data_IF_122553977573
#
_entry.id   IF_122553977573
#
_cell.length_a   1.000
_cell.length_b   1.000
_cell.length_c   1.000
_cell.angle_alpha   90.00
_cell.angle_beta   90.00
_cell.angle_gamma   90.00
#
_symmetry.space_group_name_H-M   'P 1'
#
loop_
_entity.id
_entity.type
_entity.pdbx_description
1 polymer ?
#
# COMPACT_ATOMS: atom_id res chain seq x y z
N UNK A 1 15.15 7.65 16.61
CA UNK A 1 14.30 6.70 15.58
C UNK A 1 13.18 6.06 16.33
N UNK A 2 11.81 6.41 15.82
CA UNK A 2 10.88 5.71 17.12
C UNK A 2 10.50 4.39 16.73
N UNK A 3 11.08 3.72 17.90
CA UNK A 3 11.07 2.27 18.50
C UNK A 3 9.54 1.35 17.28
N UNK A 4 10.14 1.26 16.39
CA UNK A 4 9.04 0.69 15.40
C UNK A 4 8.66 -0.93 15.84
N UNK A 5 7.93 -1.31 16.83
CA UNK A 5 7.85 -2.27 16.96
C UNK A 5 6.81 -3.12 16.10
N UNK A 6 7.49 -4.79 15.84
CA UNK A 6 6.80 -5.24 14.92
C UNK A 6 4.98 -5.15 14.65
N UNK A 7 4.37 -4.93 15.36
CA UNK A 7 3.09 -5.12 15.58
C UNK A 7 2.54 -3.13 14.96
N UNK A 8 3.46 -2.34 15.04
CA UNK A 8 3.11 -1.16 14.33
C UNK A 8 3.52 -1.13 13.09
N UNK A 9 4.30 -1.87 12.66
CA UNK A 9 4.94 -1.89 10.96
C UNK A 9 3.30 -2.79 10.25
N UNK A 10 3.21 -3.76 11.24
CA UNK A 10 2.00 -4.58 10.60
C UNK A 10 0.77 -3.86 10.49
N UNK A 11 0.47 -3.06 11.12
CA UNK A 11 -0.81 -2.20 11.45
C UNK A 11 -0.54 -1.04 10.18
N UNK A 12 0.31 -0.59 10.28
CA UNK A 12 0.87 0.37 9.02
C UNK A 12 0.42 -0.35 7.75
N UNK A 13 0.99 -1.24 7.74
CA UNK A 13 0.92 -2.28 6.46
C UNK A 13 -0.34 -2.41 5.96
N UNK A 14 -1.17 -3.31 6.52
CA UNK A 14 -2.79 -3.04 6.60
C UNK A 14 -3.13 -2.18 6.17
N UNK A 15 -3.55 -0.99 6.71
CA UNK A 15 -4.40 0.12 6.28
C UNK A 15 -3.38 0.55 4.46
N UNK A 16 -1.91 0.12 4.44
CA UNK A 16 -1.28 1.09 3.38
C UNK A 16 -2.22 -0.23 2.11
N UNK A 17 -2.38 -1.49 2.42
CA UNK A 17 -2.99 -2.33 1.70
C UNK A 17 -4.71 -2.12 1.48
N UNK A 18 -4.80 -1.20 2.64
CA UNK A 18 -6.68 -0.88 2.43
C UNK A 18 -6.76 0.59 1.40
N UNK A 19 -5.70 1.13 1.67
CA UNK A 19 -5.45 3.01 0.91
C UNK A 19 -5.38 1.86 -0.65
N UNK A 20 -4.58 1.06 -1.14
CA UNK A 20 -4.41 0.76 -2.15
C UNK A 20 -5.28 -0.02 -3.03
N UNK A 21 -6.27 -1.01 -2.03
CA UNK A 21 -7.46 -1.56 -2.86
C UNK A 21 -8.63 -0.17 -3.07
N UNK A 22 -8.49 0.60 -2.41
CA UNK A 22 -9.75 1.71 -2.49
C UNK A 22 -9.26 2.61 -3.74
N UNK A 23 -7.90 3.08 -3.92
CA UNK A 23 -7.51 3.05 -5.26
C UNK A 23 -7.49 2.53 -6.80
N UNK A 24 -6.95 0.88 -6.51
CA UNK A 24 -7.69 0.22 -7.70
C UNK A 24 -8.91 0.05 -8.11
N UNK A 25 -9.82 0.67 -6.92
CA UNK A 25 -11.35 0.18 -7.11
C UNK A 25 -12.05 1.79 -7.83
N UNK A 26 -11.31 3.25 -7.11
CA UNK A 26 -11.38 4.33 -8.11
C UNK A 26 -10.92 3.83 -9.58
N UNK A 27 -10.23 3.27 -9.63
CA UNK A 27 -9.63 2.70 -11.23
C UNK A 27 -10.68 2.63 -11.90
N UNK A 28 -10.82 1.49 -11.46
CA UNK A 28 -12.32 -0.04 -12.27
C UNK A 28 -13.68 1.10 -11.79
N UNK A 29 -13.79 2.04 -11.56
CA UNK A 29 -15.07 3.25 -11.19
C UNK A 29 -15.95 2.44 -10.30
N UNK A 30 -15.41 1.80 -9.70
CA UNK A 30 -16.49 0.87 -8.37
C UNK A 30 -16.44 1.50 -7.13
N UNK A 31 -15.47 3.11 -6.90
CA UNK A 31 -15.31 3.62 -6.03
C UNK A 31 -16.84 3.58 -4.73
N UNK A 32 -16.92 3.34 -3.68
CA UNK A 32 -18.11 3.46 -2.69
C UNK A 32 -18.09 4.34 -1.94
N UNK A 33 -18.96 5.08 -1.15
CA UNK A 33 -18.69 6.33 -0.25
C UNK A 33 -18.02 5.97 1.29
N UNK A 34 -18.39 4.51 1.55
CA UNK A 34 -17.49 4.28 2.46
C UNK A 34 -15.87 4.26 2.04
N UNK A 35 -15.61 3.72 0.75
CA UNK A 35 -14.29 3.74 0.69
C UNK A 35 -13.90 5.36 0.84
N UNK A 36 -14.77 5.67 -0.02
CA UNK A 36 -14.09 7.44 0.00
C UNK A 36 -13.87 8.26 1.81
N UNK A 37 -14.59 7.74 2.11
CA UNK A 37 -14.75 8.02 3.56
C UNK A 37 -13.30 7.71 4.15
N UNK A 38 -12.98 5.84 3.99
CA UNK A 38 -11.89 5.20 4.51
C UNK A 38 -10.78 6.25 4.03
N UNK A 39 -10.67 6.32 2.79
CA UNK A 39 -9.52 7.15 1.99
C UNK A 39 -9.22 8.52 2.42
N UNK A 40 -9.98 9.53 3.02
CA UNK A 40 -9.83 10.24 3.65
C UNK A 40 -9.10 10.21 4.91
N UNK A 41 -9.78 9.01 6.02
CA UNK A 41 -9.21 9.01 7.23
C UNK A 41 -7.64 8.69 6.87
N UNK A 42 -7.53 7.51 6.21
CA UNK A 42 -6.50 7.30 5.55
C UNK A 42 -4.71 8.05 4.81
N UNK A 43 -5.32 9.25 4.17
CA UNK A 43 -4.59 10.16 3.66
C UNK A 43 -4.23 11.11 4.97
N UNK A 44 -4.58 11.14 6.18
CA UNK A 44 -4.34 11.89 7.43
C UNK A 44 -3.26 11.03 8.19
N UNK A 45 -3.13 9.55 8.07
CA UNK A 45 -2.39 8.57 8.86
C UNK A 45 -1.26 8.70 8.52
N UNK A 46 -0.26 9.49 8.78
CA UNK A 46 1.33 9.30 9.07
C UNK A 46 1.97 7.78 8.77
N UNK A 47 1.39 7.00 9.52
CA UNK A 47 2.01 5.69 9.27
C UNK A 47 1.36 4.98 8.08
N UNK A 48 0.63 5.58 7.00
CA UNK A 48 -0.16 4.99 5.67
C UNK A 48 0.92 6.22 4.70
N UNK A 49 2.47 5.90 4.59
CA UNK A 49 2.91 6.45 3.46
C UNK A 49 2.53 5.83 2.42
N UNK A 50 2.81 7.04 1.27
CA UNK A 50 3.11 6.90 -0.56
C UNK A 50 3.62 5.42 -0.61
N UNK A 51 4.91 5.60 -0.17
CA UNK A 51 5.69 3.94 -0.24
C UNK A 51 5.13 2.67 -0.06
N UNK A 52 4.50 2.50 0.35
CA UNK A 52 3.87 1.31 1.69
C UNK A 52 2.83 1.18 0.40
N UNK A 53 1.95 2.19 -0.15
CA UNK A 53 0.59 2.27 -0.63
C UNK A 53 1.63 1.70 -2.46
N UNK A 54 2.48 2.14 -2.72
CA UNK A 54 2.89 1.85 -3.74
C UNK A 54 3.51 -0.09 -3.49
N UNK A 55 4.28 0.08 -2.28
CA UNK A 55 4.46 -1.43 -2.40
C UNK A 55 2.86 -2.38 -2.31
N UNK A 56 2.43 -1.81 -1.99
CA UNK A 56 0.70 -3.03 -1.63
C UNK A 56 0.29 -2.91 -3.35
N UNK A 57 0.36 -1.51 -3.78
CA UNK A 57 -0.45 -1.53 -5.53
C UNK A 57 0.87 -2.44 -6.58
N UNK A 58 1.98 -2.51 -5.93
CA UNK A 58 3.11 -3.37 -6.71
C UNK A 58 2.59 -5.21 -6.42
N UNK A 59 2.73 -5.62 -4.95
CA UNK A 59 1.76 -6.54 -4.74
C UNK A 59 1.03 -7.40 -5.41
N UNK A 60 -0.51 -6.48 -5.33
CA UNK A 60 -1.56 -6.76 -6.12
C UNK A 60 -0.89 -7.15 -7.76
N UNK A 61 -0.78 -6.15 -8.20
CA UNK A 61 0.01 -6.26 -9.47
C UNK A 61 0.33 -7.96 -9.71
N UNK A 62 1.10 -8.92 -9.15
CA UNK A 62 1.87 -9.75 -9.41
C UNK A 62 3.25 -9.99 -10.12
N UNK A 63 3.39 -8.38 -10.21
CA UNK A 63 4.89 -8.01 -10.97
C UNK A 63 5.94 -9.03 -9.93
N UNK A 64 6.67 -9.53 -10.42
CA UNK A 64 8.10 -9.73 -9.41
C UNK A 64 8.89 -8.67 -9.20
N UNK A 65 8.92 -8.49 -7.86
CA UNK A 65 9.80 -7.53 -7.67
C UNK A 65 10.96 -6.53 -8.27
N UNK A 66 11.04 -5.40 -8.62
CA UNK A 66 12.16 -5.02 -9.64
C UNK A 66 13.41 -4.80 -9.45
N UNK A 67 13.77 -4.81 -7.87
CA UNK A 67 14.69 -5.29 -7.46
C UNK A 67 15.32 -7.12 -7.36
N UNK A 68 14.28 -7.68 -7.25
CA UNK A 68 14.37 -8.94 -7.36
C UNK A 68 14.51 -9.33 -9.24
N UNK A 69 14.23 -9.06 -10.14
CA UNK A 69 14.16 -9.01 -11.47
C UNK A 69 15.45 -8.54 -11.71
N UNK A 70 16.05 -7.33 -10.99
CA UNK A 70 17.52 -6.91 -11.47
C UNK A 70 18.98 -7.77 -10.85
N UNK A 71 18.58 -8.26 -9.50
CA UNK A 71 19.85 -9.24 -9.39
C UNK A 71 19.31 -10.98 -9.96
N UNK A 72 18.77 -10.91 -10.75
CA UNK A 72 18.24 -11.87 -11.49
C UNK A 72 18.49 -12.26 -13.00
N UNK A 73 19.28 -10.56 -13.79
CA UNK A 73 19.75 -10.68 -14.68
C UNK A 73 21.55 -10.33 -14.35
N UNK A 74 21.93 -10.29 -13.26
CA UNK A 74 23.71 -9.87 -12.98
C UNK A 74 24.14 -11.25 -12.47
N UNK A 75 23.45 -12.56 -12.63
CA UNK A 75 23.75 -14.23 -12.56
C UNK A 75 23.60 -14.78 -13.53
#
# INVERSE_FOLDING_TARGET
MPNSSPERLDRCWRKARIAARILLREEQGRLTERDVRIGHMLAKDEGVTTRLIDQALYAFSGKPYRVAISSRKAA
#
